data_IF_864142426419
#
_entry.id   IF_864142426419
#
_cell.length_a   1.000
_cell.length_b   1.000
_cell.length_c   1.000
_cell.angle_alpha   90.00
_cell.angle_beta   90.00
_cell.angle_gamma   90.00
#
_symmetry.space_group_name_H-M   'P 1'
#
loop_
_entity.id
_entity.type
_entity.pdbx_description
1 polymer ?
#
# COMPACT_ATOMS: atom_id res chain seq x y z
N UNK A 1 -6.77 -30.44 42.79
CA UNK A 1 -6.79 -29.24 42.03
C UNK A 1 -7.43 -27.85 42.25
N UNK A 2 -6.74 -26.95 43.05
CA UNK A 2 -7.31 -25.40 43.65
C UNK A 2 -7.91 -25.20 42.58
N UNK A 3 -9.26 -24.37 42.60
CA UNK A 3 -9.44 -23.58 41.58
C UNK A 3 -8.97 -22.25 42.06
N UNK A 4 -8.37 -21.23 40.84
CA UNK A 4 -7.94 -19.78 41.57
C UNK A 4 -8.97 -18.92 40.52
N UNK A 5 -9.81 -18.53 41.02
CA UNK A 5 -10.88 -17.72 39.90
C UNK A 5 -9.92 -16.41 39.48
N UNK A 6 -10.63 -15.87 38.14
CA UNK A 6 -9.37 -15.17 37.35
C UNK A 6 -9.63 -13.13 37.82
N UNK A 7 -8.94 -13.23 38.13
CA UNK A 7 -8.36 -11.14 38.60
C UNK A 7 -9.61 -10.24 37.94
N UNK A 8 -9.93 -9.72 38.97
CA UNK A 8 -10.64 -8.64 38.61
C UNK A 8 -10.10 -7.49 37.92
N UNK A 9 -11.60 -6.83 37.30
CA UNK A 9 -10.52 -5.41 36.64
C UNK A 9 -9.74 -4.42 37.44
N UNK A 10 -9.85 -4.30 38.76
CA UNK A 10 -9.29 -3.37 38.97
C UNK A 10 -7.53 -3.47 39.47
N UNK A 11 -7.13 -5.12 38.96
CA UNK A 11 -5.86 -5.33 39.59
C UNK A 11 -5.05 -4.78 38.18
N UNK A 12 -4.97 -3.82 37.01
CA UNK A 12 -4.89 -3.65 36.34
C UNK A 12 -3.90 -1.69 36.66
N UNK A 13 -2.49 -2.22 36.18
CA UNK A 13 -1.60 -0.87 36.41
C UNK A 13 -2.45 0.70 36.34
N UNK A 14 -2.97 1.28 37.11
CA UNK A 14 -3.48 2.66 36.49
C UNK A 14 -1.89 3.38 36.27
N UNK A 15 -2.08 3.43 34.61
CA UNK A 15 -0.90 4.11 33.79
C UNK A 15 -1.39 5.44 34.41
N UNK A 16 -0.36 6.48 35.02
CA UNK A 16 -0.54 7.37 35.16
C UNK A 16 -0.01 8.40 34.21
N UNK A 17 -0.52 8.89 33.78
CA UNK A 17 -0.01 9.71 32.47
C UNK A 17 0.56 11.05 32.85
N UNK A 18 1.80 10.63 32.46
CA UNK A 18 3.08 11.84 32.55
C UNK A 18 2.55 12.62 32.45
N UNK A 19 3.52 14.09 32.55
CA UNK A 19 3.11 15.84 32.13
C UNK A 19 4.12 15.24 30.66
N UNK A 20 3.40 16.17 29.42
CA UNK A 20 4.11 15.70 28.42
C UNK A 20 5.46 16.96 28.88
N UNK A 21 6.57 16.48 28.37
CA UNK A 21 7.74 17.62 28.41
C UNK A 21 7.39 18.52 27.17
N UNK A 22 7.36 20.08 27.79
CA UNK A 22 7.30 21.19 26.91
C UNK A 22 8.74 20.93 25.90
N UNK A 23 7.64 21.11 24.97
CA UNK A 23 8.66 21.52 23.26
C UNK A 23 9.81 21.55 23.08
N UNK A 24 10.89 20.79 22.93
CA UNK A 24 12.16 20.54 22.18
C UNK A 24 11.77 21.08 20.90
N UNK A 25 12.35 22.40 20.28
CA UNK A 25 12.24 22.45 19.17
C UNK A 25 13.64 21.76 18.12
N UNK A 26 12.68 20.94 17.19
CA UNK A 26 13.73 20.25 16.52
C UNK A 26 14.72 20.62 15.76
N UNK A 27 15.87 19.94 15.09
CA UNK A 27 16.80 20.66 14.48
C UNK A 27 16.28 21.57 13.27
N UNK A 28 17.06 22.72 12.48
CA UNK A 28 16.29 23.20 11.76
C UNK A 28 16.81 22.59 10.17
N UNK A 29 17.47 21.46 10.51
CA UNK A 29 17.63 20.59 9.22
C UNK A 29 16.96 19.90 8.81
N UNK A 30 15.72 19.58 9.53
CA UNK A 30 14.27 18.74 9.33
C UNK A 30 12.77 19.75 9.60
N UNK A 31 12.84 20.65 9.33
CA UNK A 31 12.21 21.59 8.95
C UNK A 31 11.73 21.49 7.62
N UNK A 32 10.72 20.52 6.88
CA UNK A 32 10.78 20.10 5.88
C UNK A 32 9.28 21.49 5.58
N UNK A 33 9.99 22.53 5.08
CA UNK A 33 8.66 23.48 4.47
C UNK A 33 7.20 22.87 4.46
N UNK A 34 6.52 23.50 4.60
CA UNK A 34 5.23 22.78 4.46
C UNK A 34 5.05 23.41 2.77
N UNK A 35 5.47 23.35 2.12
CA UNK A 35 5.29 22.77 0.56
C UNK A 35 5.62 21.41 0.72
N UNK A 36 4.46 20.91 -0.26
CA UNK A 36 4.31 19.52 -0.57
C UNK A 36 5.28 18.66 -0.90
N UNK A 37 5.16 17.40 -0.42
CA UNK A 37 5.70 16.44 -0.73
C UNK A 37 6.56 16.25 -2.52
N UNK A 38 7.32 16.70 -2.67
CA UNK A 38 8.37 17.33 -4.27
C UNK A 38 7.86 15.65 -4.54
N UNK A 39 6.90 14.90 -5.78
CA UNK A 39 7.21 13.85 -6.20
C UNK A 39 7.71 14.05 -7.22
N UNK A 40 8.27 15.28 -7.71
CA UNK A 40 8.68 15.51 -9.03
C UNK A 40 10.42 15.24 -9.56
N UNK A 41 11.25 14.90 -8.28
CA UNK A 41 12.33 15.00 -8.65
C UNK A 41 13.01 12.97 -8.91
N UNK A 42 11.46 12.31 -9.49
CA UNK A 42 11.88 10.54 -9.42
C UNK A 42 12.49 10.88 -11.18
N UNK A 43 14.12 10.54 -11.51
CA UNK A 43 14.71 10.28 -12.80
C UNK A 43 15.37 9.18 -12.74
N UNK A 44 14.76 7.97 -13.31
CA UNK A 44 15.57 6.96 -13.07
C UNK A 44 15.69 6.56 -13.96
N UNK A 45 17.28 5.71 -14.14
CA UNK A 45 17.23 5.16 -15.54
C UNK A 45 16.73 3.84 -16.10
N UNK A 46 16.04 4.24 -17.43
CA UNK A 46 14.67 3.54 -18.16
C UNK A 46 15.48 2.57 -18.70
N UNK A 47 14.59 0.87 -18.23
CA UNK A 47 15.38 -0.13 -18.88
C UNK A 47 14.43 -0.04 -19.60
N UNK A 48 14.08 -0.33 -20.89
CA UNK A 48 12.86 -0.75 -21.83
C UNK A 48 12.37 -1.96 -21.42
N UNK A 49 11.18 -2.00 -21.32
CA UNK A 49 10.62 -3.74 -21.25
C UNK A 49 9.33 -3.99 -21.87
N UNK A 50 9.44 -5.08 -22.32
CA UNK A 50 8.37 -6.11 -22.91
C UNK A 50 7.59 -6.76 -22.59
N UNK A 51 5.91 -6.26 -22.78
CA UNK A 51 5.15 -7.01 -21.62
C UNK A 51 3.63 -7.41 -22.17
N UNK A 52 2.72 -8.12 -22.24
CA UNK A 52 1.60 -8.37 -22.58
C UNK A 52 0.62 -7.88 -21.26
N UNK A 53 -0.40 -7.26 -21.62
CA UNK A 53 -1.74 -7.39 -21.12
C UNK A 53 -2.62 -7.99 -21.90
N UNK A 54 -3.76 -9.00 -21.43
CA UNK A 54 -4.61 -9.30 -22.13
C UNK A 54 -4.36 -9.35 -23.97
N UNK A 55 -5.29 -8.27 -24.32
CA UNK A 55 -5.22 -8.52 -26.00
C UNK A 55 -4.14 -7.65 -26.48
N UNK A 56 -3.15 -6.44 -25.23
CA UNK A 56 -2.52 -5.62 -25.87
C UNK A 56 -0.87 -6.05 -25.96
N UNK A 57 0.20 -5.68 -26.66
CA UNK A 57 1.32 -5.89 -26.40
C UNK A 57 1.85 -4.45 -26.31
N UNK A 58 2.43 -4.39 -25.00
CA UNK A 58 3.16 -3.32 -25.01
C UNK A 58 4.96 -3.20 -24.76
N UNK A 59 5.20 -2.86 -26.19
CA UNK A 59 6.71 -2.57 -26.51
C UNK A 59 7.56 -1.31 -26.08
N UNK A 60 8.74 -1.93 -25.19
CA UNK A 60 9.79 -1.04 -25.19
C UNK A 60 9.42 0.15 -24.01
N UNK A 61 8.64 -0.26 -23.38
CA UNK A 61 7.93 0.77 -22.46
C UNK A 61 9.13 0.99 -21.40
N UNK A 62 9.58 2.38 -21.11
CA UNK A 62 10.44 2.72 -20.01
C UNK A 62 10.09 2.45 -18.61
N UNK A 63 10.36 1.96 -17.92
CA UNK A 63 10.34 1.00 -16.63
C UNK A 63 11.26 1.96 -16.10
N UNK A 64 11.11 1.66 -14.66
CA UNK A 64 12.09 2.33 -13.12
C UNK A 64 11.72 1.59 -12.39
N UNK A 65 12.95 1.08 -11.69
CA UNK A 65 12.24 0.55 -10.01
C UNK A 65 11.55 1.67 -9.24
N UNK A 66 10.65 1.70 -8.99
CA UNK A 66 9.97 2.66 -8.11
C UNK A 66 11.26 2.58 -7.17
N UNK A 67 11.43 4.04 -6.36
CA UNK A 67 12.16 4.49 -4.91
C UNK A 67 10.82 3.62 -3.92
N UNK A 68 10.62 2.72 -3.59
CA UNK A 68 10.42 2.56 -2.15
C UNK A 68 11.65 3.12 -1.65
N UNK A 69 11.37 4.16 -0.54
CA UNK A 69 12.12 5.32 0.29
C UNK A 69 13.14 4.58 1.36
N UNK A 70 13.09 3.26 1.11
CA UNK A 70 13.24 2.15 1.72
C UNK A 70 14.08 0.69 1.25
N UNK A 71 15.16 0.25 0.78
CA UNK A 71 15.51 -0.59 0.37
C UNK A 71 16.36 -1.06 1.71
N UNK A 72 15.71 -2.26 2.46
CA UNK A 72 15.96 -3.32 3.47
C UNK A 72 17.40 -3.56 3.42
N UNK A 73 17.79 -3.63 2.33
CA UNK A 73 19.30 -4.01 1.37
C UNK A 73 19.46 -3.12 -0.18
N UNK A 74 20.48 -1.78 0.04
CA UNK A 74 20.98 -1.57 -1.02
C UNK A 74 21.39 -3.02 -2.14
N UNK A 75 22.08 -3.81 -1.95
CA UNK A 75 22.33 -4.71 -1.94
C UNK A 75 21.51 -5.39 -2.85
N UNK A 76 20.13 -5.96 -2.58
CA UNK A 76 18.94 -6.54 -2.94
C UNK A 76 17.97 -5.23 -3.37
N UNK A 77 17.99 -5.10 -4.87
CA UNK A 77 17.09 -3.61 -5.47
C UNK A 77 15.54 -4.93 -5.65
N UNK A 78 14.57 -4.86 -4.59
CA UNK A 78 13.46 -5.59 -5.09
C UNK A 78 13.26 -5.92 -6.53
N UNK A 79 13.70 -6.52 -7.26
CA UNK A 79 13.81 -6.69 -9.01
C UNK A 79 12.05 -7.21 -9.08
N UNK A 80 11.09 -7.21 -8.31
CA UNK A 80 9.81 -7.54 -8.90
C UNK A 80 8.94 -6.72 -8.58
N UNK A 81 9.04 -5.06 -8.38
CA UNK A 81 7.99 -4.27 -8.46
C UNK A 81 8.87 -3.15 -9.75
N UNK A 82 7.99 -2.49 -10.92
CA UNK A 82 8.53 -2.21 -11.89
C UNK A 82 7.39 -1.05 -11.94
N UNK A 83 7.99 0.15 -11.60
CA UNK A 83 7.19 1.34 -12.57
C UNK A 83 7.30 1.72 -14.32
N UNK A 84 6.72 1.59 -14.59
CA UNK A 84 6.37 1.67 -16.14
C UNK A 84 5.30 2.48 -16.81
N UNK A 85 6.33 3.23 -17.51
CA UNK A 85 5.45 4.57 -18.35
C UNK A 85 5.22 4.25 -19.65
N UNK A 86 3.94 3.92 -19.89
CA UNK A 86 3.26 3.56 -20.88
C UNK A 86 2.74 4.71 -22.21
N UNK A 87 3.17 4.59 -23.67
CA UNK A 87 3.77 5.57 -24.25
C UNK A 87 1.78 5.83 -24.28
N UNK A 88 1.62 7.01 -25.14
CA UNK A 88 0.06 7.17 -25.67
C UNK A 88 -0.50 6.09 -26.91
N UNK A 89 -0.69 5.29 -27.27
CA UNK A 89 -1.59 4.46 -27.95
C UNK A 89 -2.12 5.57 -29.11
N UNK A 90 -2.13 5.77 -30.38
CA UNK A 90 -3.20 6.17 -31.09
C UNK A 90 -4.89 5.77 -31.20
N UNK A 91 -4.55 4.48 -30.80
CA UNK A 91 -5.66 3.43 -30.79
C UNK A 91 -6.44 3.84 -29.12
N UNK A 92 -5.64 3.70 -28.77
CA UNK A 92 -6.39 3.90 -27.21
C UNK A 92 -6.62 5.11 -26.74
N UNK A 93 -5.92 5.95 -27.53
CA UNK A 93 -6.18 7.59 -27.28
C UNK A 93 -7.92 7.66 -27.85
N UNK A 94 -8.16 7.24 -29.02
CA UNK A 94 -9.24 7.04 -29.74
C UNK A 94 -10.61 6.20 -28.90
N UNK A 95 -10.05 5.08 -28.56
CA UNK A 95 -11.13 4.17 -27.59
C UNK A 95 -11.43 5.26 -26.34
N UNK A 96 -10.35 5.87 -25.59
CA UNK A 96 -10.63 7.00 -24.48
C UNK A 96 -11.89 7.85 -25.42
N UNK A 97 -11.72 8.22 -26.45
CA UNK A 97 -12.45 9.55 -26.97
C UNK A 97 -13.73 9.01 -27.17
N UNK A 98 -13.91 7.67 -27.60
CA UNK A 98 -15.25 6.98 -27.73
C UNK A 98 -16.21 6.72 -26.75
N UNK A 99 -15.04 6.45 -25.59
CA UNK A 99 -16.16 5.93 -24.56
C UNK A 99 -16.65 7.06 -23.65
N UNK A 100 -15.81 8.34 -23.99
CA UNK A 100 -16.74 9.76 -22.96
C UNK A 100 -17.51 10.34 -23.97
N UNK A 101 -18.49 9.50 -24.95
CA UNK A 101 -19.41 10.01 -25.27
C UNK A 101 -20.78 8.47 -24.88
N UNK A 102 -20.43 7.03 -24.28
CA UNK A 102 -20.91 6.46 -24.06
C UNK A 102 -21.83 7.02 -22.44
N UNK A 103 -22.33 6.73 -21.90
CA UNK A 103 -23.57 6.67 -20.66
C UNK A 103 -22.26 6.29 -19.71
N UNK A 104 -22.23 7.09 -18.12
CA UNK A 104 -21.41 6.64 -17.39
C UNK A 104 -20.89 5.14 -16.82
N UNK A 105 -22.24 4.83 -16.73
CA UNK A 105 -22.06 3.11 -16.95
C UNK A 105 -21.32 2.25 -17.41
N UNK A 106 -22.42 2.59 -18.83
CA UNK A 106 -21.52 1.67 -20.08
C UNK A 106 -20.29 1.97 -20.57
N UNK A 107 -19.82 3.24 -19.95
CA UNK A 107 -18.12 3.85 -20.04
C UNK A 107 -17.60 2.94 -18.88
N UNK A 108 -18.04 2.41 -17.72
CA UNK A 108 -17.36 2.29 -16.85
C UNK A 108 -17.33 0.69 -16.88
N UNK A 109 -18.53 0.24 -17.13
CA UNK A 109 -18.33 -1.91 -17.27
C UNK A 109 -16.88 -1.87 -18.60
N UNK A 110 -17.15 -1.06 -20.38
CA UNK A 110 -16.23 -1.19 -20.98
C UNK A 110 -14.74 -0.65 -20.48
N UNK A 111 -14.45 0.40 -19.81
CA UNK A 111 -13.19 0.52 -19.58
C UNK A 111 -12.96 -0.14 -18.27
N UNK A 112 -13.34 -0.63 -17.47
CA UNK A 112 -13.48 -1.47 -16.43
C UNK A 112 -13.42 -3.36 -16.11
N UNK A 113 -13.96 -3.73 -17.22
CA UNK A 113 -14.51 -5.16 -17.26
C UNK A 113 -14.10 -5.86 -18.59
N UNK A 114 -14.31 -4.85 -19.82
CA UNK A 114 -14.44 -5.61 -21.00
C UNK A 114 -12.69 -4.80 -21.41
N UNK A 115 -12.12 -4.44 -21.58
CA UNK A 115 -11.01 -4.32 -22.05
C UNK A 115 -10.27 -3.55 -21.36
N UNK A 116 -9.86 -3.37 -20.11
CA UNK A 116 -8.54 -2.65 -19.36
C UNK A 116 -7.53 -2.73 -20.11
N UNK A 117 -7.28 -3.12 -20.44
CA UNK A 117 -6.12 -2.79 -21.07
C UNK A 117 -5.28 -1.99 -22.27
N UNK A 118 -6.94 -1.26 -22.36
CA UNK A 118 -6.58 -0.23 -23.46
C UNK A 118 -7.33 1.12 -23.27
N UNK A 119 -7.61 0.93 -21.97
CA UNK A 119 -7.76 2.23 -20.96
C UNK A 119 -6.64 2.32 -19.69
N UNK A 120 -5.22 1.91 -19.68
CA UNK A 120 -4.47 2.01 -18.74
C UNK A 120 -4.39 3.37 -18.63
N UNK A 121 -3.86 3.80 -17.64
CA UNK A 121 -3.32 5.35 -17.38
C UNK A 121 -1.87 5.13 -17.90
N UNK A 122 -1.18 6.42 -18.48
CA UNK A 122 0.36 6.40 -18.98
C UNK A 122 1.38 5.80 -17.73
N UNK A 123 0.93 5.72 -16.77
CA UNK A 123 2.02 4.73 -15.67
C UNK A 123 1.19 4.09 -14.99
N UNK A 124 2.18 2.61 -14.60
CA UNK A 124 1.25 1.42 -13.89
C UNK A 124 2.47 0.62 -13.00
N UNK A 125 2.19 -0.01 -12.05
CA UNK A 125 3.19 -0.77 -11.52
C UNK A 125 3.05 -2.50 -12.10
N UNK A 126 3.92 -2.52 -12.64
CA UNK A 126 4.34 -4.27 -12.54
C UNK A 126 5.23 -5.08 -11.44
N UNK A 127 4.36 -5.85 -11.08
CA UNK A 127 4.48 -6.74 -9.67
C UNK A 127 4.85 -7.98 -10.23
N UNK A 128 6.11 -8.59 -9.96
CA UNK A 128 6.44 -10.14 -10.60
C UNK A 128 6.34 -10.35 -9.22
N UNK A 129 6.39 -11.61 -9.49
CA UNK A 129 6.56 -12.94 -7.99
C UNK A 129 8.00 -12.88 -8.10
N UNK A 130 8.33 -12.67 -6.73
CA UNK A 130 9.64 -12.57 -6.26
C UNK A 130 10.20 -14.37 -6.39
N UNK A 131 11.63 -14.23 -6.96
CA UNK A 131 12.59 -15.19 -6.92
C UNK A 131 13.43 -14.81 -5.54
N UNK A 132 13.33 -15.26 -4.65
CA UNK A 132 14.01 -15.37 -3.00
C UNK A 132 14.71 -16.72 -3.83
N UNK A 133 15.77 -16.46 -3.67
CA UNK A 133 17.20 -17.62 -3.42
C UNK A 133 17.02 -18.55 -2.11
N UNK A 134 16.50 -17.75 -1.02
CA UNK A 134 16.42 -18.45 0.17
C UNK A 134 15.56 -19.15 0.69
N UNK A 135 14.26 -18.64 0.01
CA UNK A 135 12.96 -19.20 0.63
C UNK A 135 12.08 -20.16 -0.55
N UNK A 136 11.36 -21.30 0.09
CA UNK A 136 11.09 -21.79 -0.77
C UNK A 136 9.85 -21.28 -1.74
N UNK A 137 10.40 -21.81 -3.19
CA UNK A 137 9.47 -21.40 -4.45
C UNK A 137 8.23 -21.66 -4.00
N UNK A 138 7.49 -22.42 -3.03
CA UNK A 138 6.22 -23.12 -3.05
C UNK A 138 5.43 -21.67 -2.34
N UNK A 139 6.24 -21.19 -1.36
CA UNK A 139 5.90 -20.02 -0.47
C UNK A 139 5.70 -18.68 -0.99
N UNK A 140 6.73 -18.58 -2.35
CA UNK A 140 6.58 -17.47 -3.28
C UNK A 140 5.16 -17.64 -3.94
N UNK A 141 5.17 -18.70 -4.36
CA UNK A 141 3.73 -18.81 -5.27
C UNK A 141 2.45 -18.53 -4.59
N UNK A 142 2.39 -19.42 -3.52
CA UNK A 142 1.63 -18.89 -2.44
C UNK A 142 1.18 -17.75 -2.17
N UNK A 143 2.17 -17.08 -1.93
CA UNK A 143 2.42 -15.25 -1.35
C UNK A 143 2.03 -14.53 -2.56
N UNK A 144 2.31 -14.90 -3.54
CA UNK A 144 1.59 -13.91 -4.70
C UNK A 144 0.17 -14.13 -5.60
N UNK A 145 -0.09 -15.92 -5.21
CA UNK A 145 -1.50 -16.37 -5.57
C UNK A 145 -2.43 -15.47 -4.92
N UNK A 146 -2.14 -15.57 -3.43
CA UNK A 146 -2.85 -15.11 -2.46
C UNK A 146 -2.89 -13.63 -2.55
N UNK A 147 -1.97 -13.10 -2.89
CA UNK A 147 -2.01 -11.40 -3.50
C UNK A 147 -3.13 -11.34 -4.69
N UNK A 148 -2.83 -12.11 -5.72
CA UNK A 148 -4.19 -11.80 -6.86
C UNK A 148 -5.58 -12.23 -6.59
N UNK A 149 -5.40 -13.30 -5.61
CA UNK A 149 -6.92 -13.54 -4.61
C UNK A 149 -7.52 -12.27 -4.17
N UNK A 150 -6.76 -11.46 -3.75
CA UNK A 150 -6.96 -10.24 -2.65
C UNK A 150 -7.48 -9.56 -3.72
N UNK A 151 -6.74 -9.19 -4.82
CA UNK A 151 -7.26 -8.14 -5.51
C UNK A 151 -8.54 -8.74 -6.34
N UNK A 152 -8.83 -9.25 -6.53
CA UNK A 152 -9.77 -10.23 -7.07
C UNK A 152 -11.19 -9.70 -6.37
N UNK A 153 -10.90 -9.96 -5.17
CA UNK A 153 -12.08 -10.43 -3.98
C UNK A 153 -12.30 -8.72 -4.15
N UNK A 154 -11.52 -7.92 -3.21
CA UNK A 154 -11.79 -6.77 -3.43
C UNK A 154 -11.98 -5.72 -4.34
N UNK A 155 -11.56 -5.89 -6.01
CA UNK A 155 -12.65 -5.82 -6.75
C UNK A 155 -14.00 -5.88 -6.79
N UNK A 156 -14.19 -6.84 -6.45
CA UNK A 156 -15.89 -7.43 -6.30
C UNK A 156 -16.75 -6.85 -5.58
N UNK A 157 -16.05 -6.17 -4.07
CA UNK A 157 -16.16 -5.59 -3.07
C UNK A 157 -16.34 -3.68 -3.33
N UNK A 158 -15.94 -3.46 -4.58
CA UNK A 158 -15.61 -1.99 -4.45
C UNK A 158 -14.35 -1.16 -3.69
N UNK A 159 -13.36 -1.72 -2.95
CA UNK A 159 -12.44 -1.66 -2.35
C UNK A 159 -11.44 -1.33 -3.31
N UNK A 160 -11.08 -1.32 -4.86
CA UNK A 160 -9.94 -0.99 -5.16
C UNK A 160 -10.16 0.44 -6.17
N UNK A 161 -8.91 0.91 -6.42
CA UNK A 161 -9.21 2.04 -7.13
C UNK A 161 -8.46 3.22 -6.11
N UNK A 162 -7.64 3.07 -5.25
CA UNK A 162 -7.55 4.22 -4.11
C UNK A 162 -6.53 5.24 -4.58
N UNK A 163 -6.71 6.70 -5.04
CA UNK A 163 -6.40 7.37 -5.50
C UNK A 163 -6.76 7.99 -6.46
N UNK A 164 -8.05 7.66 -7.26
CA UNK A 164 -8.85 8.27 -8.25
C UNK A 164 -10.41 8.34 -7.97
N UNK A 165 -11.18 8.79 -7.35
CA UNK A 165 -12.31 8.32 -6.92
C UNK A 165 -12.23 8.11 -5.54
N UNK A 166 -13.90 8.38 -5.24
CA UNK A 166 -14.56 7.91 -3.55
C UNK A 166 -14.38 6.62 -3.45
N UNK A 167 -13.96 5.80 -2.59
CA UNK A 167 -14.12 4.37 -1.61
C UNK A 167 -12.68 3.67 -1.35
N UNK A 168 -12.11 3.77 -2.81
CA UNK A 168 -10.97 3.07 -2.78
C UNK A 168 -9.96 2.66 -1.91
N UNK A 169 -10.15 1.77 -0.73
CA UNK A 169 -8.29 1.59 0.02
C UNK A 169 -7.46 0.80 -0.28
N UNK A 170 -7.49 0.43 -1.54
CA UNK A 170 -6.56 -0.25 -2.40
C UNK A 170 -5.95 0.18 -3.53
N UNK A 171 -4.78 0.04 -4.74
CA UNK A 171 -4.42 0.18 -6.23
C UNK A 171 -5.69 -0.69 -6.60
N UNK A 172 -5.71 -0.10 -8.09
CA UNK A 172 -6.79 -1.78 -9.05
C UNK A 172 -5.87 -2.10 -9.49
N UNK A 173 -5.98 -3.39 -9.88
CA UNK A 173 -5.73 -4.65 -10.42
C UNK A 173 -6.19 -4.65 -12.04
N UNK A 174 -5.24 -4.28 -12.88
CA UNK A 174 -5.79 -4.33 -14.24
C UNK A 174 -5.79 -5.43 -14.93
N UNK A 175 -4.67 -6.65 -14.28
CA UNK A 175 -4.73 -7.59 -14.99
C UNK A 175 -3.39 -8.68 -14.53
N UNK A 176 -3.38 -9.74 -14.82
CA UNK A 176 -2.20 -10.72 -14.75
C UNK A 176 -1.70 -10.55 -15.80
N UNK A 177 -0.51 -11.18 -16.05
CA UNK A 177 0.37 -11.04 -16.85
C UNK A 177 1.71 -12.36 -16.97
N UNK A 178 2.31 -12.08 -17.99
CA UNK A 178 3.85 -12.86 -17.55
C UNK A 178 4.70 -11.77 -18.14
N UNK A 179 5.65 -11.51 -17.34
CA UNK A 179 6.88 -11.06 -17.63
C UNK A 179 8.45 -11.65 -17.59
N UNK A 180 9.66 -11.82 -18.06
CA UNK A 180 10.62 -12.04 -17.71
C UNK A 180 10.96 -13.71 -17.57
N UNK A 181 9.81 -14.35 -18.05
CA UNK A 181 9.65 -15.97 -17.53
C UNK A 181 8.64 -16.07 -16.32
N UNK A 182 8.03 -14.92 -15.52
CA UNK A 182 7.61 -15.23 -13.98
C UNK A 182 6.26 -14.37 -14.14
N UNK A 183 5.23 -15.11 -13.25
CA UNK A 183 3.66 -14.69 -12.99
C UNK A 183 4.23 -13.25 -12.53
N UNK A 184 3.22 -11.68 -13.01
CA UNK A 184 3.30 -10.62 -12.94
C UNK A 184 1.85 -9.84 -12.85
N UNK A 185 1.65 -8.87 -12.45
CA UNK A 185 0.26 -8.23 -12.13
C UNK A 185 0.51 -6.76 -12.33
N UNK A 186 -0.33 -6.31 -13.04
CA UNK A 186 -0.56 -4.75 -13.32
C UNK A 186 -1.37 -4.28 -12.39
N UNK A 187 -0.92 -3.26 -11.19
CA UNK A 187 -1.60 -2.20 -10.90
C UNK A 187 -1.77 -0.84 -11.08
N UNK A 188 -2.53 -0.78 -10.62
CA UNK A 188 -2.60 1.31 -10.32
C UNK A 188 -1.43 1.71 -9.86
N UNK A 189 -0.39 2.71 -10.37
CA UNK A 189 1.08 3.53 -9.75
C UNK A 189 -0.41 4.78 -8.81
N UNK A 190 0.26 4.03 -7.64
CA UNK A 190 -0.14 5.08 -6.41
C UNK A 190 0.90 6.48 -6.41
N UNK A 191 0.38 7.58 -6.33
CA UNK A 191 0.61 8.72 -6.19
C UNK A 191 1.20 9.43 -4.77
N UNK A 192 1.62 8.51 -4.32
CA UNK A 192 2.11 8.87 -2.83
C UNK A 192 3.18 8.23 -2.40
N UNK A 193 3.94 8.38 -0.91
CA UNK A 193 4.82 8.10 -0.12
C UNK A 193 4.55 6.82 1.17
N UNK A 194 5.45 6.34 1.15
CA UNK A 194 4.75 5.06 2.38
C UNK A 194 5.10 5.83 3.67
N UNK A 195 4.04 5.28 4.75
CA UNK A 195 4.40 6.11 6.03
C UNK A 195 5.48 5.70 6.33
N UNK A 196 6.48 4.35 6.12
CA UNK A 196 7.98 4.66 6.88
C UNK A 196 8.73 5.52 6.20
N UNK A 197 8.53 6.43 4.74
CA UNK A 197 9.62 7.41 4.13
C UNK A 197 10.02 8.52 5.48
N UNK A 198 11.29 8.96 5.31
CA UNK A 198 11.48 10.03 6.30
C UNK A 198 10.57 11.46 6.38
N UNK A 199 10.62 11.61 5.66
CA UNK A 199 9.46 12.62 4.59
C UNK A 199 8.38 13.07 5.15
N UNK A 200 7.79 11.51 5.13
CA UNK A 200 6.16 11.39 5.58
C UNK A 200 6.55 11.24 6.90
N UNK A 201 7.10 10.48 7.42
CA UNK A 201 7.68 10.45 9.08
C UNK A 201 8.30 11.58 9.74
N UNK A 202 8.82 12.79 9.25
CA UNK A 202 9.43 14.29 9.68
C UNK A 202 8.40 15.34 9.25
N UNK A 203 6.74 14.71 8.70
CA UNK A 203 6.02 15.99 8.32
C UNK A 203 5.23 16.07 9.57
N UNK A 204 4.63 17.24 9.48
CA UNK A 204 3.33 17.78 11.10
C UNK A 204 2.27 17.49 9.90
N UNK A 205 1.70 16.56 10.78
CA UNK A 205 0.07 16.17 10.05
C UNK A 205 -0.98 17.19 10.90
N UNK A 206 -1.14 17.78 9.65
CA UNK A 206 -2.29 18.53 10.18
C UNK A 206 -3.60 17.66 10.38
N UNK A 207 -4.27 16.59 9.65
CA UNK A 207 -5.23 15.46 9.33
C UNK A 207 -4.78 14.51 10.16
N UNK A 208 -5.98 14.08 10.48
CA UNK A 208 -6.37 12.47 10.87
C UNK A 208 -5.86 11.37 10.44
N UNK A 209 -4.59 11.37 10.62
CA UNK A 209 -3.71 10.61 9.63
C UNK A 209 -4.00 9.07 10.84
N UNK A 210 -4.36 8.83 12.14
CA UNK A 210 -4.96 7.74 12.64
C UNK A 210 -6.25 7.36 11.96
N UNK A 211 -7.20 7.87 11.76
CA UNK A 211 -8.41 7.74 11.46
C UNK A 211 -8.51 7.44 9.80
N UNK A 212 -7.58 8.26 9.32
CA UNK A 212 -7.26 7.24 7.91
C UNK A 212 -6.89 6.07 7.49
N UNK A 213 -6.10 5.60 8.96
CA UNK A 213 -5.67 4.42 8.61
C UNK A 213 -6.08 3.68 8.91
N UNK A 214 -7.59 4.05 10.22
CA UNK A 214 -8.34 3.05 11.02
C UNK A 214 -9.36 2.99 9.80
N UNK A 215 -9.81 3.88 9.27
CA UNK A 215 -11.05 3.57 7.60
C UNK A 215 -10.87 2.66 7.11
N UNK A 216 -9.16 2.70 6.82
CA UNK A 216 -8.83 1.54 5.22
C UNK A 216 -8.88 0.24 6.51
N UNK A 217 -8.53 -0.16 7.25
CA UNK A 217 -8.87 -1.26 8.09
C UNK A 217 -10.01 -1.88 8.72
N UNK A 218 -11.08 -1.10 8.65
CA UNK A 218 -12.51 -0.88 9.19
C UNK A 218 -12.99 -1.65 7.79
N UNK A 219 -12.70 -0.44 6.49
CA UNK A 219 -13.24 -0.92 5.61
C UNK A 219 -12.53 -2.51 4.62
N UNK A 220 -11.60 -3.01 5.02
CA UNK A 220 -10.81 -4.42 4.68
C UNK A 220 -11.49 -5.48 5.55
N UNK A 221 -12.01 -5.17 6.94
CA UNK A 221 -12.33 -5.48 7.82
C UNK A 221 -13.93 -6.36 7.81
N UNK A 222 -15.00 -4.98 7.18
CA UNK A 222 -15.97 -4.85 6.49
C UNK A 222 -16.41 -6.24 5.30
N UNK A 223 -15.32 -6.07 4.66
CA UNK A 223 -15.04 -6.87 3.42
C UNK A 223 -14.16 -8.42 3.92
N UNK A 224 -14.55 -8.47 5.03
CA UNK A 224 -14.56 -9.79 5.80
C UNK A 224 -12.38 -10.39 6.00
N UNK A 225 -11.49 -9.57 5.40
CA UNK A 225 -10.34 -9.44 5.46
C UNK A 225 -9.67 -9.11 6.56
N UNK A 226 -7.99 -9.47 6.50
CA UNK A 226 -7.46 -8.85 7.83
C UNK A 226 -6.00 -8.70 6.93
N UNK A 227 -5.52 -8.07 7.56
CA UNK A 227 -3.71 -8.18 6.84
C UNK A 227 -2.97 -8.26 8.27
N UNK A 228 -1.99 -9.16 7.83
CA UNK A 228 -0.90 -10.18 9.17
C UNK A 228 0.23 -9.05 8.69
N UNK A 229 0.79 -8.35 8.15
CA UNK A 229 1.31 -7.61 7.42
C UNK A 229 1.36 -6.01 7.65
N UNK A 230 0.74 -5.89 8.86
CA UNK A 230 0.25 -4.25 8.43
C UNK A 230 1.41 -3.08 9.02
N UNK A 231 2.06 -3.58 8.20
CA UNK A 231 3.98 -2.73 8.34
C UNK A 231 3.37 -1.09 7.99
N UNK A 232 4.37 -0.33 8.11
CA UNK A 232 4.28 0.81 7.42
C UNK A 232 4.42 1.15 6.29
N UNK A 233 5.53 0.37 5.83
CA UNK A 233 5.80 0.22 4.39
C UNK A 233 4.48 -0.37 4.00
N UNK A 234 3.55 -0.75 4.22
CA UNK A 234 2.58 -0.69 3.08
C UNK A 234 1.54 -0.09 3.37
N UNK A 235 1.50 1.13 4.12
CA UNK A 235 0.25 2.20 4.12
C UNK A 235 0.96 3.24 3.75
N UNK A 236 0.78 3.64 2.64
CA UNK A 236 1.07 5.24 1.85
C UNK A 236 0.24 5.97 1.76
N UNK A 237 0.86 7.70 2.17
CA UNK A 237 -0.15 8.67 1.94
C UNK A 237 0.02 8.94 0.63
N UNK A 238 -1.51 9.45 -0.07
CA UNK A 238 -1.37 9.88 -0.86
C UNK A 238 -1.86 11.68 -0.45
N UNK A 239 -1.24 12.61 -1.05
CA UNK A 239 -1.38 13.97 -0.39
C UNK A 239 -2.22 14.47 -1.17
N UNK A 240 -3.59 15.48 -0.38
CA UNK A 240 -4.29 16.44 -0.96
C UNK A 240 -3.76 16.77 -2.23
N UNK A 241 -4.85 17.13 -3.69
CA UNK A 241 -4.24 17.73 -4.56
C UNK A 241 -4.14 16.91 -5.49
N UNK A 242 -3.87 15.70 -5.30
CA UNK A 242 -3.60 14.73 -6.52
C UNK A 242 -4.50 14.50 -7.33
N UNK A 243 -4.52 15.15 -8.68
CA UNK A 243 -5.84 14.87 -9.86
C UNK A 243 -6.76 13.36 -9.36
N UNK A 244 -8.25 13.44 -9.08
CA UNK A 244 -8.69 12.68 -8.92
C UNK A 244 -8.65 12.08 -7.19
N UNK A 245 -7.78 12.73 -6.76
CA UNK A 245 -7.65 12.76 -4.85
C UNK A 245 -8.68 13.26 -4.28
N UNK A 246 -9.87 13.47 -3.75
CA UNK A 246 -10.62 14.19 -3.28
C UNK A 246 -9.86 14.91 -1.83
N UNK A 247 -9.23 14.04 -1.59
CA UNK A 247 -8.58 14.89 0.14
C UNK A 247 -7.15 14.01 -0.03
N UNK A 248 -6.33 14.42 1.50
CA UNK A 248 -5.34 13.20 1.68
C UNK A 248 -6.20 12.09 2.30
N UNK A 249 -5.22 11.12 2.06
CA UNK A 249 -5.71 9.69 2.32
C UNK A 249 -4.61 8.59 2.61
N UNK A 250 -4.99 7.42 3.21
CA UNK A 250 -4.11 6.50 3.08
C UNK A 250 -4.45 5.16 1.99
N UNK A 251 -3.40 4.70 1.83
CA UNK A 251 -3.89 3.51 0.71
C UNK A 251 -3.01 2.35 1.37
N UNK A 252 -3.65 1.01 1.41
CA UNK A 252 -3.30 -0.21 1.62
C UNK A 252 -2.07 -0.51 0.45
N UNK A 253 -1.13 -1.57 0.19
CA UNK A 253 -0.41 -1.81 -0.20
C UNK A 253 0.48 -3.40 -0.11
N UNK A 254 0.58 -3.90 -0.98
CA UNK A 254 1.19 -4.78 -0.44
C UNK A 254 0.66 -6.20 0.36
N UNK A 255 -0.56 -6.71 -0.84
CA UNK A 255 -1.86 -7.39 -0.25
C UNK A 255 -1.35 -8.87 -0.29
N UNK A 256 0.27 -9.60 -0.27
CA UNK A 256 0.36 -11.03 -0.19
C UNK A 256 0.07 -11.29 1.52
N UNK A 257 -0.07 -10.25 2.68
CA UNK A 257 -0.38 -10.61 4.08
C UNK A 257 -1.67 -10.82 4.40
N UNK A 258 -2.53 -10.34 3.47
CA UNK A 258 -3.89 -10.18 3.51
C UNK A 258 -4.83 -12.23 3.90
N UNK A 259 -5.56 -12.17 4.46
CA UNK A 259 -6.22 -12.93 5.12
C UNK A 259 -7.79 -13.18 5.32
N UNK A 260 -8.35 -13.83 5.07
CA UNK A 260 -9.97 -13.97 4.71
C UNK A 260 -10.64 -14.82 6.42
N UNK A 261 -11.89 -14.32 6.55
CA UNK A 261 -12.69 -14.84 7.56
C UNK A 261 -13.01 -16.53 7.44
N UNK A 262 -12.59 -17.34 7.93
CA UNK A 262 -12.44 -18.79 7.62
C UNK A 262 -11.72 -19.77 6.87
N UNK A 263 -10.67 -18.54 6.62
CA UNK A 263 -9.58 -19.42 6.03
C UNK A 263 -8.66 -20.18 6.84
N UNK A 264 -8.28 -20.04 7.71
CA UNK A 264 -7.76 -20.86 9.20
C UNK A 264 -8.41 -20.75 10.27
N UNK A 265 -9.05 -21.65 10.86
CA UNK A 265 -9.72 -22.08 11.70
C UNK A 265 -9.22 -22.28 13.30
N UNK A 266 -8.02 -22.79 12.81
CA UNK A 266 -7.02 -23.31 13.72
C UNK A 266 -5.78 -22.04 14.50
N UNK A 267 -5.65 -20.76 13.94
CA UNK A 267 -4.60 -19.70 14.34
C UNK A 267 -5.35 -18.78 15.70
N UNK A 268 -7.06 -18.85 15.74
CA UNK A 268 -7.47 -17.89 16.14
C UNK A 268 -8.32 -18.38 17.67
N UNK A 269 -7.10 -18.45 19.09
CA UNK A 269 -7.62 -18.94 20.19
C UNK A 269 -8.53 -17.68 21.02
N UNK A 270 -9.85 -17.54 19.90
CA UNK A 270 -11.03 -16.31 20.58
C UNK A 270 -10.90 -15.25 20.98
N UNK A 271 -9.92 -14.35 20.01
CA UNK A 271 -9.89 -13.08 19.86
C UNK A 271 -11.16 -12.38 19.13
N UNK A 272 -11.43 -11.36 19.62
CA UNK A 272 -12.57 -10.75 19.23
C UNK A 272 -11.62 -10.02 17.50
N UNK A 273 -13.30 -9.75 16.43
CA UNK A 273 -13.44 -9.03 16.11
C UNK A 273 -12.51 -7.86 15.96
N UNK A 274 -11.71 -7.21 15.03
CA UNK A 274 -11.05 -5.40 15.61
C UNK A 274 -9.77 -5.23 15.88
N UNK A 275 -9.33 -6.75 16.56
CA UNK A 275 -7.75 -6.90 17.60
C UNK A 275 -6.88 -6.42 16.56
N UNK A 276 -6.68 -6.66 15.25
CA UNK A 276 -5.94 -6.48 14.32
C UNK A 276 -5.92 -5.17 13.71
N UNK A 277 -6.80 -4.67 13.56
CA UNK A 277 -7.50 -2.73 13.71
C UNK A 277 -6.18 -1.94 14.96
N UNK A 278 -6.49 -2.87 15.75
CA UNK A 278 -5.82 -1.88 17.52
C UNK A 278 -4.20 -2.08 16.95
N UNK A 279 -3.90 -3.30 16.80
CA UNK A 279 -2.49 -4.05 16.19
C UNK A 279 -1.51 -2.80 15.67
N UNK A 280 -2.59 -2.94 14.12
CA UNK A 280 -2.15 -1.50 13.43
C UNK A 280 -1.97 -0.64 14.04
N UNK A 281 -2.88 0.30 15.02
CA UNK A 281 -2.42 1.47 15.58
C UNK A 281 -2.21 1.43 16.41
N UNK A 282 -1.80 0.33 17.13
CA UNK A 282 -0.79 0.25 18.39
C UNK A 282 0.53 0.06 17.58
N UNK A 283 0.53 -0.19 16.52
CA UNK A 283 2.17 0.12 15.76
C UNK A 283 2.33 1.34 15.11
N UNK A 284 1.19 1.97 14.45
CA UNK A 284 1.29 3.05 14.53
C UNK A 284 0.88 4.11 15.51
N UNK A 285 0.63 4.06 16.54
CA UNK A 285 0.49 5.29 17.66
C UNK A 285 2.12 5.21 18.68
N UNK A 286 2.51 3.64 18.54
CA UNK A 286 4.19 3.85 18.91
C UNK A 286 5.15 4.18 17.91
N UNK A 287 5.19 4.25 16.33
CA UNK A 287 6.04 5.52 15.43
C UNK A 287 5.14 6.68 15.73
N UNK A 288 3.91 7.39 15.57
CA UNK A 288 3.38 8.12 16.12
C UNK A 288 3.98 8.83 17.29
N UNK A 289 3.63 8.34 18.38
CA UNK A 289 4.35 8.57 20.20
C UNK A 289 6.14 9.20 19.79
N UNK A 290 6.66 7.95 19.02
CA UNK A 290 8.17 7.91 18.55
C UNK A 290 8.63 9.17 17.89
N UNK A 291 7.79 10.00 16.39
CA UNK A 291 7.76 10.74 15.71
C UNK A 291 7.64 11.82 16.52
N UNK A 292 6.96 12.27 17.61
CA UNK A 292 6.39 13.18 18.39
C UNK A 292 7.25 13.74 19.46
N UNK A 293 8.25 12.59 19.64
CA UNK A 293 8.77 12.92 21.19
C UNK A 293 11.01 12.79 19.79
N UNK A 294 10.50 13.09 19.10
CA UNK A 294 11.92 12.91 17.92
C UNK A 294 13.14 11.71 18.18
N UNK A 295 12.37 10.86 18.35
CA UNK A 295 13.47 9.40 18.49
C UNK A 295 14.06 9.67 17.51
N UNK A 296 15.12 9.66 16.91
CA UNK A 296 15.59 9.41 15.38
C UNK A 296 17.12 9.81 15.36
N UNK A 297 17.69 9.53 16.95
CA UNK A 297 18.67 9.30 16.76
C UNK A 297 19.23 8.08 17.18
N UNK A 298 20.14 7.68 16.24
CA UNK A 298 21.42 6.64 15.86
C UNK A 298 21.46 5.22 16.57
N UNK A 299 20.32 4.67 16.78
CA UNK A 299 20.11 3.26 17.53
C UNK A 299 18.87 2.25 16.36
N UNK A 300 17.93 2.63 15.84
CA UNK A 300 17.01 1.76 15.40
C UNK A 300 17.15 1.18 13.86
N UNK A 301 18.44 1.37 13.48
CA UNK A 301 18.48 0.55 11.71
C UNK A 301 19.17 -0.59 12.44
N UNK A 302 19.64 -0.72 13.34
CA UNK A 302 20.45 -2.00 13.81
C UNK A 302 19.17 -2.88 15.03
N UNK A 303 18.57 -2.19 15.12
CA UNK A 303 17.41 -3.24 15.63
C UNK A 303 16.29 -3.65 15.49
N UNK A 304 16.53 -3.65 14.09
CA UNK A 304 14.64 -4.29 12.71
C UNK A 304 15.80 -5.54 11.74
N UNK A 305 16.63 -5.78 12.50
CA UNK A 305 17.55 -6.79 11.58
C UNK A 305 17.46 -7.99 12.21
N UNK A 306 16.61 -8.41 13.66
CA UNK A 306 16.79 -9.24 14.26
C UNK A 306 15.11 -9.83 14.42
#
# INVERSE_FOLDING_TARGET
MEYTPPPTPESFPQFRKRPLPSTRRLPTRFQASAAGLDLSNKVFPTTPITFWLNTRHFPHVPSSSPLLPYQDDPSDPHPNILSVSLPPSPFATTLQRLASYLPAPVASFLTHRLIPEWFLPSRVILKQRRRDTYADEDVHVARFTREVDVYERLGKVGLQGAGVGEGGIVPRMYGRTHFEGRDAIVLQEVPGMSLRAPEVVAREWEGDLEGMVRECYEKLAGAGGWHEEAWLENLWVVPAGVPGVPGERVVVVGLGGVRWEGEEERFWGGREKGWWVEGALEGLGDVLGRLQKGYWQDGWLEELDD
#
